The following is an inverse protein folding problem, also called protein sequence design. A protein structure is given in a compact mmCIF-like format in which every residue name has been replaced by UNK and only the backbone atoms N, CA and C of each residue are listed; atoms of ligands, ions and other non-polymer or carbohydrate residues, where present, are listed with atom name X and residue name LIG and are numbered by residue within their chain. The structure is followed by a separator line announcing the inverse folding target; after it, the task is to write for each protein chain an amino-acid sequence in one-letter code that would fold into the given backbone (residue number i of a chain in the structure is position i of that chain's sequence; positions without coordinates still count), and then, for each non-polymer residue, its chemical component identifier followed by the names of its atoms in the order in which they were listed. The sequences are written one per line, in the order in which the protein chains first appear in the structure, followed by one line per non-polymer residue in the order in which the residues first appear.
data_IF_353513759346
#
_entry.id   IF_353513759346
#
_cell.length_a   1.000
_cell.length_b   1.000
_cell.length_c   1.000
_cell.angle_alpha   90.00
_cell.angle_beta   90.00
_cell.angle_gamma   90.00
#
_symmetry.space_group_name_H-M   'P 1'
#
loop_
_entity.id
_entity.type
_entity.pdbx_description
1 polymer ?
#
# COMPACT_ATOMS: atom_id res chain seq x y z
N UNK A 1 -116.42 10.01 7.80
CA UNK A 1 -115.36 10.12 8.51
C UNK A 1 -114.35 8.73 8.34
N UNK A 2 -114.79 7.58 8.29
CA UNK A 2 -114.02 6.29 8.11
C UNK A 2 -112.96 6.11 6.90
N UNK A 3 -113.43 6.44 6.04
CA UNK A 3 -112.64 6.62 4.15
C UNK A 3 -111.53 7.29 4.66
N UNK A 4 -111.76 8.90 5.10
CA UNK A 4 -111.35 9.69 5.14
C UNK A 4 -109.77 9.63 5.90
N UNK A 5 -110.07 9.04 7.57
CA UNK A 5 -108.98 8.60 8.25
C UNK A 5 -107.93 7.50 7.43
N UNK A 6 -108.67 6.43 6.69
CA UNK A 6 -108.12 5.77 6.28
C UNK A 6 -107.21 5.92 4.95
N UNK A 7 -107.68 7.01 4.34
CA UNK A 7 -106.77 7.92 3.44
C UNK A 7 -105.34 8.61 3.92
N UNK A 8 -105.94 9.18 5.23
CA UNK A 8 -104.65 10.08 5.68
C UNK A 8 -103.65 9.19 6.20
N UNK A 9 -104.07 8.29 6.92
CA UNK A 9 -103.15 6.64 6.95
C UNK A 9 -102.45 6.40 6.44
N UNK A 10 -102.77 5.68 5.33
CA UNK A 10 -102.10 5.58 4.03
C UNK A 10 -101.20 6.40 3.59
N UNK A 11 -101.47 7.90 3.42
CA UNK A 11 -100.82 8.72 2.60
C UNK A 11 -99.59 8.91 3.91
N UNK A 12 -100.01 9.02 4.79
CA UNK A 12 -98.26 8.91 5.86
C UNK A 12 -97.99 8.06 5.91
N UNK A 13 -98.09 6.39 5.95
CA UNK A 13 -96.80 5.39 5.48
C UNK A 13 -96.51 5.70 4.41
N UNK A 14 -97.04 5.91 3.62
CA UNK A 14 -96.29 6.01 2.52
C UNK A 14 -95.22 7.05 2.13
N UNK A 15 -95.34 8.38 2.59
CA UNK A 15 -94.40 9.13 2.99
C UNK A 15 -93.25 8.83 3.89
N UNK A 16 -93.69 8.17 5.00
CA UNK A 16 -92.84 8.15 6.09
C UNK A 16 -91.61 6.44 5.45
N UNK A 17 -92.01 6.02 4.51
CA UNK A 17 -91.83 5.16 3.49
C UNK A 17 -90.78 5.39 2.95
N UNK A 18 -91.57 6.51 2.50
CA UNK A 18 -90.34 7.09 1.08
C UNK A 18 -89.56 8.18 1.69
N UNK A 19 -89.70 9.06 3.10
CA UNK A 19 -88.38 9.50 3.63
C UNK A 19 -87.49 8.29 4.12
N UNK A 20 -87.81 7.59 4.74
CA UNK A 20 -87.29 6.14 4.79
C UNK A 20 -85.83 5.54 3.97
N UNK A 21 -86.73 5.36 3.34
CA UNK A 21 -86.35 5.31 1.75
C UNK A 21 -84.91 5.66 1.23
N UNK A 22 -85.50 7.00 1.49
CA UNK A 22 -84.44 8.12 0.80
C UNK A 22 -83.19 8.14 2.32
N UNK A 23 -83.80 8.21 3.37
CA UNK A 23 -82.57 8.48 4.44
C UNK A 23 -81.95 7.04 4.36
N UNK A 24 -82.21 5.67 4.15
CA UNK A 24 -81.30 5.04 3.33
C UNK A 24 -79.99 5.32 2.44
N UNK A 25 -81.16 5.88 1.60
CA UNK A 25 -80.04 5.84 0.10
C UNK A 25 -79.27 7.05 0.14
N UNK A 26 -79.35 8.10 1.09
CA UNK A 26 -78.55 8.70 1.23
C UNK A 26 -77.06 8.53 2.37
N UNK A 27 -77.72 7.72 3.67
CA UNK A 27 -76.66 6.89 4.13
C UNK A 27 -75.66 5.97 3.18
N UNK A 28 -76.28 5.23 2.09
CA UNK A 28 -75.69 4.55 0.93
C UNK A 28 -74.69 5.60 0.25
N UNK A 29 -75.45 6.90 -0.53
CA UNK A 29 -74.71 7.15 -1.28
C UNK A 29 -73.33 8.09 0.02
N UNK A 30 -73.75 7.87 1.10
CA UNK A 30 -72.34 9.06 1.76
C UNK A 30 -71.25 7.81 2.35
N UNK A 31 -71.67 6.73 2.51
CA UNK A 31 -70.81 5.52 2.41
C UNK A 31 -70.19 5.10 1.53
N UNK A 32 -70.41 5.37 0.65
CA UNK A 32 -69.55 5.08 -0.70
C UNK A 32 -68.72 6.74 -0.93
N UNK A 33 -69.37 7.64 -0.62
CA UNK A 33 -68.42 9.05 -1.04
C UNK A 33 -66.89 8.95 -0.17
N UNK A 34 -67.26 7.99 1.12
CA UNK A 34 -66.29 7.97 2.32
C UNK A 34 -65.67 7.26 1.86
N UNK A 35 -65.64 6.02 1.31
CA UNK A 35 -64.74 4.67 0.67
C UNK A 35 -64.46 5.47 -0.57
N UNK A 36 -64.75 6.03 -1.17
CA UNK A 36 -63.74 6.55 -2.16
C UNK A 36 -62.63 7.78 -1.47
N UNK A 37 -63.19 8.36 -1.24
CA UNK A 37 -62.40 9.56 0.01
C UNK A 37 -61.20 8.85 0.62
N UNK A 38 -61.40 7.49 1.16
CA UNK A 38 -60.52 7.38 1.20
C UNK A 38 -59.49 6.50 0.48
N UNK A 39 -60.19 5.82 -0.26
CA UNK A 39 -59.70 5.11 -1.74
C UNK A 39 -58.61 6.15 -2.80
N UNK A 40 -59.26 7.34 -2.32
CA UNK A 40 -58.07 8.58 -2.97
C UNK A 40 -56.86 8.49 -1.88
N UNK A 41 -57.13 8.83 -0.52
CA UNK A 41 -56.04 9.21 -0.03
C UNK A 41 -54.99 8.00 0.25
N UNK A 42 -55.62 6.90 0.39
CA UNK A 42 -54.32 5.98 0.08
C UNK A 42 -53.54 6.08 -1.27
N UNK A 43 -54.50 6.43 -2.08
CA UNK A 43 -54.09 6.21 -3.84
C UNK A 43 -52.76 7.77 -3.95
N UNK A 44 -53.26 8.88 -3.30
CA UNK A 44 -52.06 9.90 -3.11
C UNK A 44 -51.04 9.69 -1.94
N UNK A 45 -51.29 9.01 -0.94
CA UNK A 45 -50.24 8.43 0.05
C UNK A 45 -49.37 7.79 -0.57
N UNK A 46 -49.31 6.47 -1.64
CA UNK A 46 -48.55 5.84 -2.38
C UNK A 46 -47.96 6.77 -3.19
N UNK A 47 -48.22 7.84 -3.71
CA UNK A 47 -47.55 8.51 -4.80
C UNK A 47 -46.86 9.38 -4.32
N UNK A 48 -47.39 10.09 -3.14
CA UNK A 48 -46.54 10.41 -2.27
C UNK A 48 -44.98 9.76 -1.89
N UNK A 49 -45.02 8.53 -1.33
CA UNK A 49 -43.77 7.72 -1.12
C UNK A 49 -43.22 7.88 -2.11
N UNK A 50 -44.01 6.99 -3.62
CA UNK A 50 -43.27 6.58 -4.54
C UNK A 50 -42.07 8.31 -5.03
N UNK A 51 -43.10 9.51 -5.02
CA UNK A 51 -41.79 10.60 -5.21
C UNK A 51 -41.09 10.44 -4.06
N UNK A 52 -41.37 10.62 -3.04
CA UNK A 52 -39.93 10.68 -1.96
C UNK A 52 -39.17 9.66 -2.13
N UNK A 53 -39.18 8.39 -2.28
CA UNK A 53 -38.62 7.41 -2.77
C UNK A 53 -37.26 7.52 -4.31
N UNK A 54 -38.15 8.25 -5.09
CA UNK A 54 -37.94 8.79 -6.45
C UNK A 54 -36.51 9.93 -6.33
N UNK A 55 -37.27 10.85 -5.18
CA UNK A 55 -36.71 12.38 -5.24
C UNK A 55 -35.16 11.68 -4.21
N UNK A 56 -35.16 11.27 -3.15
CA UNK A 56 -33.78 10.10 -2.87
C UNK A 56 -32.59 9.17 -3.44
N UNK A 57 -33.40 8.37 -4.73
CA UNK A 57 -32.43 7.97 -5.43
C UNK A 57 -32.00 9.01 -6.40
N UNK A 58 -32.67 10.20 -6.89
CA UNK A 58 -32.32 10.59 -8.22
C UNK A 58 -30.93 11.74 -7.01
N UNK A 59 -30.77 12.21 -5.92
CA UNK A 59 -30.02 13.08 -5.00
C UNK A 59 -29.17 11.92 -4.74
N UNK A 60 -29.10 10.36 -4.52
CA UNK A 60 -27.93 9.75 -4.63
C UNK A 60 -27.14 9.75 -5.60
N UNK A 61 -27.65 9.40 -6.66
CA UNK A 61 -27.28 9.33 -7.93
C UNK A 61 -26.65 10.83 -8.45
N UNK A 62 -26.75 11.77 -7.94
CA UNK A 62 -26.60 13.29 -8.43
C UNK A 62 -24.79 12.88 -7.30
N UNK A 63 -25.00 12.81 -6.19
CA UNK A 63 -24.22 12.47 -5.08
C UNK A 63 -22.88 11.70 -6.08
N UNK A 64 -23.11 10.33 -6.48
CA UNK A 64 -22.48 9.43 -6.63
C UNK A 64 -21.78 10.25 -8.39
N UNK A 65 -22.83 11.01 -9.32
CA UNK A 65 -21.88 11.18 -10.35
C UNK A 65 -21.10 12.65 -9.87
N UNK A 66 -21.40 12.97 -8.77
CA UNK A 66 -20.53 14.57 -8.76
C UNK A 66 -18.78 13.82 -7.84
N UNK A 67 -18.94 12.62 -6.90
CA UNK A 67 -17.79 12.44 -6.39
C UNK A 67 -17.14 11.83 -7.43
N UNK A 68 -17.50 10.91 -8.29
CA UNK A 68 -16.78 10.52 -9.49
C UNK A 68 -15.96 11.37 -10.67
N UNK A 69 -16.82 12.59 -10.56
CA UNK A 69 -16.16 13.51 -11.45
C UNK A 69 -15.29 14.02 -10.81
N UNK A 70 -15.25 14.35 -9.11
CA UNK A 70 -14.22 15.24 -8.58
C UNK A 70 -12.82 14.09 -8.58
N UNK A 71 -12.88 12.83 -7.89
CA UNK A 71 -11.85 12.23 -8.29
C UNK A 71 -11.18 11.95 -9.70
N UNK A 72 -12.06 11.73 -10.98
CA UNK A 72 -11.20 11.99 -12.48
C UNK A 72 -10.52 13.37 -12.36
N UNK A 73 -11.30 14.28 -12.10
CA UNK A 73 -10.94 15.73 -12.16
C UNK A 73 -9.17 15.74 -11.53
N UNK A 74 -8.97 14.98 -10.78
CA UNK A 74 -7.79 14.86 -9.74
C UNK A 74 -6.84 13.83 -10.04
N UNK A 75 -6.84 12.99 -11.32
CA UNK A 75 -5.92 11.76 -11.87
C UNK A 75 -5.34 11.96 -13.26
N UNK A 76 -5.59 13.18 -13.63
CA UNK A 76 -4.60 13.77 -14.19
C UNK A 76 -3.43 14.12 -14.36
N UNK A 77 -3.20 14.75 -12.75
CA UNK A 77 -2.27 15.52 -11.47
C UNK A 77 -1.14 13.95 -11.49
N UNK A 78 -1.94 13.18 -11.28
CA UNK A 78 -1.24 12.12 -10.76
C UNK A 78 -0.64 10.80 -11.72
N UNK A 79 -1.45 10.86 -13.02
CA UNK A 79 -0.38 10.51 -14.68
C UNK A 79 0.38 11.19 -15.16
N UNK A 80 0.76 12.97 -14.47
CA UNK A 80 1.51 13.32 -15.15
C UNK A 80 2.90 13.51 -13.76
N UNK A 81 2.61 13.03 -12.69
CA UNK A 81 3.51 12.97 -11.19
C UNK A 81 4.03 11.29 -11.62
N UNK A 82 3.26 10.27 -12.32
CA UNK A 82 3.52 8.93 -12.82
C UNK A 82 4.91 8.97 -13.81
N UNK A 83 4.52 9.89 -14.87
CA UNK A 83 5.69 9.93 -15.77
C UNK A 83 6.54 10.60 -15.31
N UNK A 84 6.49 11.57 -14.41
CA UNK A 84 7.91 12.38 -13.83
C UNK A 84 8.57 11.24 -12.93
N UNK A 85 8.15 10.41 -12.42
CA UNK A 85 8.91 9.03 -11.56
C UNK A 85 9.50 8.36 -12.75
N UNK A 86 8.49 8.56 -13.52
CA UNK A 86 9.36 7.06 -15.08
C UNK A 86 10.52 8.25 -15.51
N UNK A 87 10.51 9.36 -15.61
CA UNK A 87 11.71 10.07 -15.55
C UNK A 87 12.28 10.34 -14.99
N UNK A 88 12.39 10.45 -13.87
CA UNK A 88 14.03 10.67 -12.49
C UNK A 88 14.25 8.80 -12.75
N UNK A 89 13.65 8.08 -12.78
CA UNK A 89 13.70 6.50 -12.58
C UNK A 89 14.79 6.46 -14.03
N UNK A 90 14.77 6.72 -15.02
CA UNK A 90 15.33 6.53 -16.42
C UNK A 90 16.63 7.48 -15.78
N UNK A 91 16.39 8.52 -15.46
CA UNK A 91 17.77 9.27 -15.01
C UNK A 91 18.99 8.89 -14.15
N UNK A 92 17.98 8.26 -12.91
CA UNK A 92 18.60 7.13 -11.96
C UNK A 92 19.63 6.04 -12.33
N UNK A 93 19.37 5.50 -13.53
CA UNK A 93 20.09 4.39 -14.05
C UNK A 93 21.70 4.30 -14.06
N UNK A 94 22.18 2.98 -13.39
CA UNK A 94 23.45 2.79 -13.19
C UNK A 94 24.15 3.85 -12.04
N UNK A 95 23.13 5.14 -11.79
CA UNK A 95 23.57 5.72 -10.19
C UNK A 95 22.98 4.95 -9.12
N UNK A 96 21.66 4.64 -9.24
CA UNK A 96 21.05 4.49 -7.45
C UNK A 96 20.08 3.51 -8.63
N UNK A 97 19.82 2.36 -7.00
CA UNK A 97 18.62 1.24 -7.33
C UNK A 97 17.61 1.81 -7.12
N UNK A 98 16.11 1.66 -8.01
CA UNK A 98 15.47 2.44 -7.76
C UNK A 98 13.93 1.47 -7.92
N UNK A 99 14.20 -0.02 -7.53
CA UNK A 99 13.27 -0.96 -7.24
C UNK A 99 12.49 -1.09 -6.17
N UNK A 100 12.89 -0.43 -5.16
CA UNK A 100 11.79 -0.06 -3.80
C UNK A 100 11.16 1.16 -4.71
N UNK A 101 11.52 2.47 -5.08
CA UNK A 101 10.53 2.91 -5.82
C UNK A 101 9.53 2.88 -6.68
N UNK A 102 9.70 1.56 -7.39
CA UNK A 102 8.75 1.20 -8.80
C UNK A 102 7.81 0.80 -7.78
N UNK A 103 8.21 -0.44 -6.91
CA UNK A 103 6.88 -0.75 -6.40
C UNK A 103 6.16 -0.18 -5.68
N UNK A 104 6.58 0.77 -4.96
CA UNK A 104 5.92 1.82 -3.62
C UNK A 104 4.76 2.53 -5.13
N UNK A 105 5.63 2.56 -6.18
CA UNK A 105 4.65 3.79 -7.03
C UNK A 105 3.72 2.56 -7.64
N UNK A 106 4.05 1.24 -7.98
CA UNK A 106 2.83 0.03 -8.47
C UNK A 106 1.42 0.20 -7.19
N UNK A 107 2.12 0.28 -5.29
CA UNK A 107 1.12 0.16 -4.84
C UNK A 107 0.38 1.17 -4.65
N UNK A 108 1.09 2.82 -5.13
CA UNK A 108 -0.02 3.50 -5.40
C UNK A 108 -0.61 4.02 -6.66
N UNK A 109 -0.57 3.06 -7.74
CA UNK A 109 -1.64 3.07 -8.84
C UNK A 109 -2.39 2.28 -8.65
N UNK A 110 -2.18 1.32 -7.89
CA UNK A 110 -2.72 0.35 -7.44
C UNK A 110 -4.39 1.15 -6.23
N UNK A 111 -4.26 1.87 -5.55
CA UNK A 111 -5.20 3.01 -4.81
C UNK A 111 -5.82 3.97 -5.42
N UNK A 112 -5.33 4.35 -6.60
CA UNK A 112 -5.76 5.36 -7.72
C UNK A 112 -6.83 4.07 -7.97
N UNK A 113 -6.28 2.92 -9.02
CA UNK A 113 -7.31 2.42 -9.62
C UNK A 113 -8.38 2.10 -9.41
N UNK A 114 -8.23 1.30 -7.73
CA UNK A 114 -9.24 1.31 -6.93
C UNK A 114 -10.34 2.32 -6.40
N UNK A 115 -10.07 3.76 -6.23
CA UNK A 115 -10.46 4.66 -5.53
C UNK A 115 -11.83 5.26 -6.52
N UNK A 116 -12.86 5.37 -6.58
CA UNK A 116 -14.27 6.02 -7.26
C UNK A 116 -14.87 7.33 -6.71
N UNK A 117 -14.60 7.53 -5.02
CA UNK A 117 -15.78 8.44 -4.73
C UNK A 117 -14.64 9.36 -3.79
N UNK A 118 -13.79 9.21 -3.11
CA UNK A 118 -12.84 9.99 -2.93
C UNK A 118 -11.77 10.97 -3.48
N UNK A 119 -11.73 11.49 -4.05
CA UNK A 119 -10.26 12.82 -4.71
C UNK A 119 -9.20 12.74 -3.65
N UNK A 120 -9.73 12.93 -2.50
CA UNK A 120 -8.35 12.92 -1.23
C UNK A 120 -7.49 12.00 -1.82
N UNK A 121 -7.70 10.94 -1.67
CA UNK A 121 -7.06 9.30 -1.91
C UNK A 121 -6.03 9.75 -2.86
N UNK A 122 -6.78 9.98 -4.45
CA UNK A 122 -5.72 10.07 -5.43
C UNK A 122 -4.65 11.40 -5.03
N UNK A 123 -5.38 12.61 -4.10
CA UNK A 123 -4.27 13.56 -3.79
C UNK A 123 -3.38 12.99 -3.42
N UNK A 124 -3.44 12.64 -2.30
CA UNK A 124 -2.50 11.49 -1.40
C UNK A 124 -1.35 10.52 -1.77
N UNK A 125 -2.14 9.86 -3.24
CA UNK A 125 -1.45 8.91 -3.79
C UNK A 125 -0.18 10.11 -4.60
N UNK A 126 -0.99 11.00 -4.85
CA UNK A 126 0.04 11.67 -6.37
C UNK A 126 1.11 12.76 -4.67
N UNK A 127 1.14 13.06 -4.32
CA UNK A 127 2.02 13.21 -3.09
C UNK A 127 2.78 12.46 -2.74
N UNK A 128 2.55 11.04 -2.39
CA UNK A 128 3.36 9.92 -1.97
C UNK A 128 4.33 9.59 -3.32
N UNK A 129 3.62 9.77 -4.76
CA UNK A 129 4.35 9.62 -5.91
C UNK A 129 6.00 10.88 -6.15
N UNK A 130 5.53 11.96 -5.59
CA UNK A 130 5.90 12.89 -5.67
C UNK A 130 7.41 12.68 -4.55
N UNK A 131 6.86 12.47 -3.49
CA UNK A 131 8.08 12.26 -2.43
C UNK A 131 8.75 11.18 -3.29
N UNK A 132 8.36 9.85 -3.84
CA UNK A 132 9.00 8.86 -4.29
C UNK A 132 10.56 9.75 -5.49
N UNK A 133 9.44 10.78 -6.02
CA UNK A 133 10.56 11.61 -6.97
C UNK A 133 11.85 12.48 -6.30
N UNK A 134 11.42 13.05 -4.94
CA UNK A 134 11.78 13.78 -4.49
C UNK A 134 13.24 12.92 -3.94
N UNK A 135 12.74 11.64 -3.13
CA UNK A 135 13.89 10.82 -2.79
C UNK A 135 15.30 10.17 -3.89
N UNK A 136 14.69 9.82 -5.44
CA UNK A 136 15.37 9.48 -6.55
C UNK A 136 16.10 10.64 -6.61
N UNK A 137 15.49 11.86 -6.55
CA UNK A 137 16.66 13.26 -6.81
C UNK A 137 17.66 13.62 -5.38
N UNK A 138 17.49 13.28 -3.97
CA UNK A 138 18.12 13.06 -3.11
C UNK A 138 19.30 12.07 -3.10
N UNK A 139 18.60 11.24 -3.11
CA UNK A 139 19.90 9.45 -3.79
C UNK A 139 20.72 9.84 -4.71
N UNK A 140 20.15 10.38 -6.00
CA UNK A 140 21.29 10.91 -7.30
C UNK A 140 21.84 12.08 -6.73
N UNK A 141 21.21 12.77 -6.41
CA UNK A 141 22.57 14.25 -6.00
C UNK A 141 23.74 13.65 -4.67
N UNK A 142 23.07 12.41 -3.77
CA UNK A 142 24.09 11.79 -2.78
C UNK A 142 25.17 11.40 -3.63
N UNK A 143 24.89 10.59 -4.50
CA UNK A 143 25.53 9.70 -5.40
C UNK A 143 26.58 10.86 -6.22
N UNK A 144 26.10 11.71 -6.77
CA UNK A 144 26.72 12.86 -7.78
C UNK A 144 27.58 13.78 -6.65
N UNK A 145 27.50 13.88 -5.44
CA UNK A 145 28.02 14.73 -4.92
C UNK A 145 29.23 13.61 -4.02
N UNK A 146 29.08 12.50 -4.30
CA UNK A 146 30.19 11.29 -3.69
C UNK A 146 31.01 11.02 -4.82
N UNK A 147 30.39 11.17 -5.87
CA UNK A 147 31.37 11.51 -7.42
C UNK A 147 32.09 12.48 -7.49
N UNK A 148 31.52 13.99 -7.19
CA UNK A 148 32.74 14.96 -7.18
C UNK A 148 33.33 15.48 -6.12
N UNK A 149 32.90 15.10 -4.63
CA UNK A 149 33.55 15.37 -3.42
C UNK A 149 35.25 14.85 -3.92
N UNK A 150 35.96 15.65 -4.35
CA UNK A 150 36.81 15.53 -4.27
C UNK A 150 37.67 15.41 -3.03
N UNK A 151 38.37 14.19 -2.85
CA UNK A 151 39.28 14.63 -1.27
C UNK A 151 40.44 14.97 -1.61
N UNK A 152 40.25 15.75 -0.54
CA UNK A 152 42.43 16.51 -0.45
C UNK A 152 43.32 14.54 -0.20
N UNK A 153 42.84 13.85 -0.37
CA UNK A 153 43.59 12.61 -0.73
C UNK A 153 43.64 12.03 -2.15
N UNK A 154 44.41 10.64 -2.42
CA UNK A 154 44.51 10.22 -3.43
C UNK A 154 43.24 10.02 -4.11
N UNK A 155 43.34 10.16 -5.11
CA UNK A 155 41.85 10.21 -5.87
C UNK A 155 41.75 8.59 -6.06
N UNK A 156 40.13 8.52 -4.94
CA UNK A 156 40.32 6.49 -4.52
C UNK A 156 39.98 6.19 -6.36
N UNK A 157 40.98 5.78 -6.81
CA UNK A 157 40.80 4.80 -8.28
C UNK A 157 39.79 3.59 -8.23
N UNK A 158 38.13 4.17 -8.79
CA UNK A 158 37.65 2.91 -9.46
C UNK A 158 38.23 1.85 -9.20
N UNK A 159 37.79 0.39 -9.43
CA UNK A 159 38.82 -0.64 -8.85
C UNK A 159 39.14 -0.99 -10.38
N UNK A 160 37.81 -0.75 -11.38
CA UNK A 160 38.30 -1.11 -12.23
C UNK A 160 37.35 -2.09 -12.68
N UNK A 161 37.59 -2.76 -13.63
CA UNK A 161 36.84 -3.96 -14.74
C UNK A 161 37.12 -5.21 -13.85
N UNK A 162 38.97 -4.95 -13.73
CA UNK A 162 39.49 -6.12 -13.09
C UNK A 162 39.41 -6.58 -11.35
N UNK A 163 39.09 -5.27 -10.58
CA UNK A 163 39.13 -4.89 -9.77
C UNK A 163 37.23 -5.41 -9.31
N UNK A 164 36.23 -4.84 -9.83
CA UNK A 164 35.07 -5.71 -9.72
C UNK A 164 34.79 -6.97 -10.32
N UNK A 165 35.26 -7.95 -11.11
CA UNK A 165 35.58 -8.95 -11.10
C UNK A 165 36.39 -10.07 -10.49
N UNK A 166 37.12 -9.26 -9.86
CA UNK A 166 38.03 -10.02 -8.12
C UNK A 166 36.65 -9.74 -6.99
N UNK A 167 36.15 -8.76 -7.05
CA UNK A 167 35.30 -8.56 -5.33
C UNK A 167 34.20 -9.72 -5.96
N UNK A 168 33.44 -9.66 -7.42
CA UNK A 168 32.57 -10.42 -7.60
C UNK A 168 32.85 -11.58 -7.33
N UNK A 169 34.09 -12.20 -8.06
CA UNK A 169 34.30 -13.82 -7.84
C UNK A 169 34.47 -14.09 -6.43
N UNK A 170 35.01 -12.95 -5.20
CA UNK A 170 35.08 -13.35 -4.10
C UNK A 170 33.76 -13.54 -3.88
N UNK A 171 32.41 -12.90 -4.05
CA UNK A 171 31.45 -13.39 -3.65
C UNK A 171 30.65 -13.99 -4.16
N UNK A 172 30.76 -14.76 -4.98
CA UNK A 172 30.61 -15.99 -6.11
C UNK A 172 31.19 -17.49 -4.87
N UNK A 173 32.19 -17.15 -4.40
CA UNK A 173 33.08 -18.15 -4.27
C UNK A 173 32.48 -18.39 -2.54
N UNK A 174 32.15 -17.40 -1.97
CA UNK A 174 31.65 -17.30 -0.58
C UNK A 174 29.70 -17.76 -0.55
N UNK A 175 29.43 -17.85 -1.97
CA UNK A 175 28.13 -18.58 -2.35
C UNK A 175 26.92 -17.69 -2.77
N UNK A 176 27.67 -16.52 -2.99
CA UNK A 176 26.70 -14.83 -3.29
C UNK A 176 26.49 -14.99 -4.79
N UNK A 177 26.64 -16.15 -5.67
CA UNK A 177 26.16 -15.74 -6.67
C UNK A 177 25.07 -15.63 -7.77
N UNK A 178 24.07 -15.54 -7.26
CA UNK A 178 22.48 -14.18 -7.08
C UNK A 178 22.78 -13.32 -6.51
N UNK A 179 23.47 -12.44 -5.95
CA UNK A 179 23.38 -11.59 -4.63
C UNK A 179 23.97 -10.30 -5.86
N UNK A 180 23.18 -9.07 -5.79
CA UNK A 180 23.28 -8.21 -6.59
C UNK A 180 24.69 -7.36 -5.70
N UNK A 181 25.75 -6.52 -6.93
CA UNK A 181 26.92 -6.30 -6.56
C UNK A 181 26.79 -4.97 -7.07
N UNK A 182 27.63 -3.76 -6.72
CA UNK A 182 27.93 -2.60 -6.88
C UNK A 182 28.96 -1.99 -5.90
N UNK A 183 29.82 -1.04 -6.67
CA UNK A 183 30.86 -0.26 -6.62
C UNK A 183 30.40 1.59 -5.64
N UNK A 184 30.75 1.69 -4.48
CA UNK A 184 30.41 3.39 -3.77
C UNK A 184 31.25 3.39 -2.86
N UNK A 185 31.82 4.64 -3.14
CA UNK A 185 32.27 5.19 -2.14
C UNK A 185 31.63 5.51 -0.71
N UNK A 186 30.00 5.17 -0.93
CA UNK A 186 29.61 5.38 0.70
C UNK A 186 28.92 3.91 0.61
N UNK A 187 28.75 3.37 2.46
CA UNK A 187 28.28 2.23 2.72
C UNK A 187 27.00 2.92 4.15
N UNK A 188 25.91 2.48 4.08
CA UNK A 188 25.58 2.74 4.84
C UNK A 188 25.60 4.40 5.57
N UNK A 189 26.02 5.06 5.22
CA UNK A 189 26.37 6.93 5.25
C UNK A 189 27.62 7.15 6.47
N UNK A 190 28.24 6.03 6.18
CA UNK A 190 29.63 5.68 7.01
C UNK A 190 30.96 5.05 6.14
N UNK A 191 31.88 5.00 6.93
CA UNK A 191 33.47 4.41 6.06
C UNK A 191 33.48 3.04 5.99
N UNK A 192 31.90 2.48 6.16
CA UNK A 192 32.32 1.16 5.84
C UNK A 192 32.87 0.53 4.75
N UNK A 193 34.10 -0.58 4.78
CA UNK A 193 34.62 -0.74 3.70
C UNK A 193 33.66 -1.70 2.62
N UNK A 194 32.61 -2.67 2.83
CA UNK A 194 31.47 -2.80 2.33
C UNK A 194 30.29 -2.88 3.54
N UNK A 195 28.71 -3.13 2.78
CA UNK A 195 27.78 -2.97 3.20
C UNK A 195 26.53 -3.79 2.09
N UNK A 196 25.91 -4.80 3.25
CA UNK A 196 24.64 -5.18 2.62
C UNK A 196 23.05 -4.09 2.49
N UNK A 197 22.47 -4.56 1.98
CA UNK A 197 21.30 -3.83 1.82
C UNK A 197 19.86 -4.72 2.33
N UNK A 198 18.43 -4.42 2.62
CA UNK A 198 17.40 -5.42 2.20
C UNK A 198 16.87 -5.57 1.41
N UNK A 199 17.43 -4.98 -0.08
CA UNK A 199 17.10 -5.03 -1.29
C UNK A 199 17.87 -6.09 -1.86
N UNK A 200 18.61 -6.92 -1.11
CA UNK A 200 19.82 -8.22 -1.49
C UNK A 200 20.81 -7.91 -2.49
N UNK A 201 21.27 -6.55 -2.08
CA UNK A 201 22.64 -5.65 -2.53
C UNK A 201 23.57 -5.70 -1.88
N UNK A 202 24.53 -5.90 -2.28
CA UNK A 202 25.87 -5.37 -1.65
C UNK A 202 26.46 -4.15 -2.43
N UNK A 203 27.41 -3.32 -1.60
CA UNK A 203 27.88 -2.16 -1.94
C UNK A 203 29.55 -2.50 -1.51
N UNK A 204 30.12 -1.69 -2.05
CA UNK A 204 31.57 -2.02 -1.70
C UNK A 204 32.63 -1.14 -1.92
N UNK A 205 33.62 -0.43 -1.47
CA UNK A 205 34.43 0.27 -1.48
C UNK A 205 35.96 -0.13 -2.59
N UNK A 206 35.88 0.83 -3.67
CA UNK A 206 37.14 0.19 -4.47
C UNK A 206 38.12 -0.14 -4.33
N UNK A 207 38.99 0.38 -2.69
CA UNK A 207 39.88 -0.26 -2.54
C UNK A 207 39.85 -1.88 -2.10
N UNK A 208 38.59 -2.05 -1.39
CA UNK A 208 38.73 -3.45 -0.89
C UNK A 208 39.27 -4.58 -1.94
N UNK A 209 38.99 -4.05 -3.33
CA UNK A 209 39.55 -4.99 -4.26
C UNK A 209 41.09 -4.83 -4.79
N UNK A 210 41.75 -4.27 -3.45
CA UNK A 210 43.13 -4.43 -3.22
C UNK A 210 43.30 -5.35 -2.02
N UNK A 211 42.75 -5.79 -1.33
CA UNK A 211 43.06 -6.24 0.17
C UNK A 211 43.40 -7.89 0.10
N UNK A 212 43.98 -8.67 0.56
CA UNK A 212 43.93 -9.61 0.68
C UNK A 212 43.16 -10.60 0.20
N UNK A 213 43.55 -11.76 -0.53
CA UNK A 213 42.02 -12.66 -0.89
C UNK A 213 41.40 -13.24 0.38
N UNK A 214 42.31 -13.65 1.90
CA UNK A 214 41.41 -13.99 2.68
C UNK A 214 40.54 -12.84 3.59
N UNK A 215 40.81 -11.45 3.61
CA UNK A 215 40.28 -10.61 4.19
C UNK A 215 38.86 -10.13 2.63
N UNK A 216 39.29 -10.38 1.43
CA UNK A 216 38.15 -10.11 0.57
C UNK A 216 37.06 -11.01 0.83
N UNK A 217 37.71 -12.29 0.94
CA UNK A 217 36.31 -13.38 1.47
C UNK A 217 35.99 -13.22 2.28
N UNK A 218 36.06 -12.54 3.31
CA UNK A 218 35.63 -12.27 4.65
C UNK A 218 34.60 -11.59 4.79
N UNK A 219 35.07 -10.28 3.79
CA UNK A 219 33.98 -9.28 3.51
C UNK A 219 32.95 -8.98 3.24
N UNK A 220 33.56 -10.35 1.87
CA UNK A 220 32.06 -10.54 0.86
C UNK A 220 30.79 -12.29 1.69
N UNK A 221 31.48 -12.56 2.89
CA UNK A 221 30.74 -13.51 3.69
C UNK A 221 30.08 -13.01 4.85
N UNK A 222 30.76 -12.12 5.01
CA UNK A 222 30.56 -11.15 6.46
C UNK A 222 29.08 -10.31 5.85
N UNK A 223 28.96 -9.79 4.62
CA UNK A 223 27.95 -9.06 3.84
C UNK A 223 26.94 -10.08 3.87
N UNK A 224 27.39 -11.16 2.53
CA UNK A 224 26.35 -12.24 2.29
C UNK A 224 25.57 -12.36 3.54
N UNK A 225 25.98 -12.64 5.10
CA UNK A 225 25.13 -12.66 6.23
C UNK A 225 24.30 -11.82 6.14
N UNK A 226 24.62 -10.10 6.39
CA UNK A 226 23.51 -9.38 5.96
C UNK A 226 22.04 -9.60 5.38
N UNK A 227 22.69 -10.31 4.43
CA UNK A 227 21.21 -10.38 3.22
C UNK A 227 20.68 -11.35 3.58
N UNK A 228 21.06 -12.64 4.29
CA UNK A 228 20.21 -12.95 5.07
C UNK A 228 20.04 -13.10 5.93
N UNK A 229 20.39 -12.50 7.33
CA UNK A 229 19.56 -11.61 8.01
C UNK A 229 18.54 -11.23 7.70
N UNK A 230 18.63 -10.46 6.82
CA UNK A 230 17.16 -9.24 6.30
C UNK A 230 16.22 -9.98 5.93
N UNK A 231 16.39 -11.86 5.56
CA UNK A 231 15.57 -12.77 4.82
C UNK A 231 14.74 -13.06 5.99
N UNK A 232 15.36 -12.76 7.47
CA UNK A 232 14.33 -13.78 8.60
C UNK A 232 14.41 -12.60 9.62
N UNK A 233 14.31 -10.86 8.96
CA UNK A 233 14.69 -10.03 10.29
C UNK A 233 13.58 -9.96 11.27
N UNK A 234 12.42 -10.70 10.86
CA UNK A 234 11.03 -10.57 11.86
C UNK A 234 11.71 -11.59 12.92
N UNK A 235 11.93 -12.55 12.50
CA UNK A 235 12.04 -13.94 12.95
C UNK A 235 13.52 -13.49 13.90
N UNK A 236 14.75 -13.36 13.55
CA UNK A 236 15.86 -13.06 14.38
C UNK A 236 15.64 -11.91 15.24
N UNK A 237 14.71 -10.90 14.72
CA UNK A 237 14.68 -9.93 16.36
C UNK A 237 13.78 -10.05 17.26
N UNK A 238 13.02 -11.37 17.02
CA UNK A 238 12.16 -11.71 18.10
C UNK A 238 12.11 -12.64 18.71
N UNK A 239 13.92 -13.27 18.33
CA UNK A 239 14.12 -14.28 18.81
C UNK A 239 15.30 -13.85 20.25
N UNK A 240 14.55 -14.64 21.82
CA UNK A 240 15.33 -14.56 22.69
C UNK A 240 17.28 -15.27 22.55
N UNK A 241 16.60 -16.40 22.05
CA UNK A 241 18.44 -16.87 21.49
C UNK A 241 19.38 -15.95 20.93
N UNK A 242 18.74 -15.00 19.50
CA UNK A 242 19.66 -14.21 19.45
C UNK A 242 19.84 -12.93 20.36
N UNK A 243 19.14 -12.99 20.73
CA UNK A 243 19.18 -11.08 22.38
C UNK A 243 20.13 -12.26 22.98
N UNK A 244 20.17 -13.51 23.91
CA UNK A 244 21.23 -13.60 24.45
C UNK A 244 22.62 -14.18 24.23
N UNK A 245 22.95 -14.79 22.82
CA UNK A 245 23.64 -15.29 22.25
C UNK A 245 25.20 -14.10 21.94
N UNK A 246 24.32 -13.29 20.60
CA UNK A 246 24.76 -12.00 19.96
C UNK A 246 24.47 -10.81 21.09
N UNK A 247 23.46 -10.35 22.20
CA UNK A 247 22.85 -9.38 22.50
C UNK A 247 22.21 -8.90 21.94
N UNK A 248 21.73 -8.83 20.75
CA UNK A 248 21.13 -8.67 19.60
C UNK A 248 21.77 -7.70 18.85
N UNK A 249 22.76 -8.00 18.27
CA UNK A 249 24.08 -7.43 17.45
C UNK A 249 24.16 -8.03 16.29
N UNK A 250 23.72 -7.14 15.14
CA UNK A 250 23.55 -8.12 13.84
C UNK A 250 24.91 -8.11 13.43
N UNK A 251 26.03 -7.22 13.48
CA UNK A 251 27.48 -7.48 12.93
C UNK A 251 27.97 -8.27 13.62
N UNK A 252 28.24 -8.83 14.73
CA UNK A 252 28.72 -9.68 15.37
C UNK A 252 28.04 -11.25 14.82
N UNK A 253 26.54 -11.19 14.90
CA UNK A 253 26.40 -12.28 14.23
C UNK A 253 26.70 -12.29 12.61
N UNK A 254 26.93 -11.41 12.02
CA UNK A 254 27.59 -11.73 10.60
C UNK A 254 28.57 -12.06 10.38
N UNK A 255 29.78 -11.53 11.63
CA UNK A 255 30.89 -11.86 11.48
C UNK A 255 31.19 -13.98 11.89
N UNK A 256 30.01 -14.08 12.63
CA UNK A 256 30.16 -15.68 12.78
C UNK A 256 29.46 -16.02 12.16
N UNK A 257 28.70 -16.00 10.79
CA UNK A 257 27.91 -16.09 9.95
C UNK A 257 29.20 -16.53 8.82
N UNK A 258 29.91 -15.50 8.82
CA UNK A 258 31.58 -15.83 7.91
C UNK A 258 32.31 -16.79 8.75
N UNK A 259 32.40 -16.75 9.89
CA UNK A 259 33.46 -17.80 10.35
C UNK A 259 32.87 -19.11 10.19
N UNK A 260 31.15 -19.78 10.15
CA UNK A 260 30.80 -20.95 9.51
C UNK A 260 30.76 -21.12 8.62
N UNK A 261 31.35 -20.26 7.35
CA UNK A 261 31.65 -20.52 6.15
C UNK A 261 33.06 -20.79 5.69
N UNK A 262 33.83 -20.79 6.63
CA UNK A 262 35.49 -20.62 6.46
C UNK A 262 36.38 -19.48 6.03
N UNK A 263 35.46 -18.10 6.58
CA UNK A 263 36.22 -17.20 6.36
C UNK A 263 36.03 -16.24 7.90
N UNK A 264 36.80 -16.92 8.63
CA UNK A 264 37.35 -15.99 9.93
C UNK A 264 37.85 -14.17 9.83
N UNK A 265 36.86 -13.50 10.23
CA UNK A 265 37.82 -12.42 10.44
C UNK A 265 38.40 -12.08 11.73
N UNK A 266 38.53 -10.73 11.97
CA UNK A 266 38.78 -10.52 13.64
C UNK A 266 38.27 -11.16 14.94
N UNK A 267 36.78 -10.66 14.77
CA UNK A 267 36.25 -11.49 15.36
C UNK A 267 35.80 -12.85 15.74
N UNK A 268 35.82 -13.42 16.77
CA UNK A 268 35.53 -14.86 17.41
C UNK A 268 34.08 -15.16 17.90
N UNK A 269 33.49 -16.41 17.51
CA UNK A 269 32.84 -16.68 18.29
C UNK A 269 32.75 -17.79 18.66
N UNK A 270 32.12 -18.63 19.34
CA UNK A 270 32.39 -20.25 19.93
C UNK A 270 31.21 -20.79 19.52
N UNK A 271 31.06 -22.27 19.68
CA UNK A 271 30.91 -23.52 19.12
C UNK A 271 28.99 -23.51 19.14
N UNK A 272 28.55 -22.46 20.30
CA UNK A 272 26.85 -22.45 20.18
C UNK A 272 26.58 -21.24 19.14
N UNK A 273 27.21 -20.84 19.19
CA UNK A 273 27.02 -19.06 18.15
C UNK A 273 27.08 -19.31 17.23
N UNK A 274 28.78 -20.58 16.95
CA UNK A 274 28.32 -21.34 15.16
C UNK A 274 27.32 -21.46 14.89
N UNK A 275 27.26 -23.20 15.46
CA UNK A 275 25.47 -23.44 15.31
C UNK A 275 24.44 -22.87 15.19
N UNK A 276 24.28 -22.13 15.99
CA UNK A 276 23.00 -21.35 15.87
C UNK A 276 23.44 -20.05 14.78
N UNK A 277 24.50 -19.37 14.24
CA UNK A 277 24.37 -18.73 13.28
C UNK A 277 24.15 -19.59 12.11
N UNK A 278 24.63 -20.60 11.76
CA UNK A 278 24.63 -21.88 11.02
C UNK A 278 23.36 -21.89 10.05
N UNK A 279 22.33 -22.37 11.15
CA UNK A 279 20.88 -22.60 11.26
C UNK A 279 20.06 -21.24 10.12
N UNK A 280 21.00 -20.04 10.18
CA UNK A 280 20.30 -19.30 9.36
C UNK A 280 20.63 -19.24 8.07
N UNK A 281 21.84 -19.49 7.46
CA UNK A 281 22.30 -20.21 5.90
C UNK A 281 21.40 -21.28 5.28
N UNK A 282 21.15 -21.98 6.43
CA UNK A 282 19.95 -23.14 6.19
C UNK A 282 18.63 -23.10 5.63
N UNK A 283 18.35 -21.43 6.60
CA UNK A 283 16.51 -21.17 6.66
C UNK A 283 15.45 -21.86 7.37
N UNK A 284 16.70 -22.63 8.62
CA UNK A 284 15.75 -23.16 9.49
C UNK A 284 15.57 -22.31 11.21
N UNK A 285 15.90 -20.61 11.07
CA UNK A 285 15.28 -19.78 11.27
C UNK A 285 14.31 -19.04 11.07
N UNK A 286 13.21 -19.39 11.43
CA UNK A 286 11.67 -18.82 10.95
C UNK A 286 10.81 -17.74 11.84
#
# INVERSE_FOLDING_TARGET
MRRVLSVTVVTAILLASGVAARAIGLDQDRADAIAELQALSESTRSAQMRTDHLDGAVAAAEEDTAARAAVLEVRGAFVDEIAALGAAITGAEGKVDTATHRAAAIDAQEVVLAERDDPATVVAATATVHSLISRVGEDVSTWETAQYAAPGGPANPSSGPEGFARVRAALDRVGGAGVGLYESASCAGGTAPACANSNGFIKYRADIAQWSTARLNWAMAHELGHIYQFRVWGALTSSQSYHSMFGGDAEFLANCMAVVRGYPGSVGCDASQQAWASAIWVGTVR
#
